data_IF_311165492724
#
_entry.id   IF_311165492724
#
_cell.length_a   1.000
_cell.length_b   1.000
_cell.length_c   1.000
_cell.angle_alpha   90.00
_cell.angle_beta   90.00
_cell.angle_gamma   90.00
#
_symmetry.space_group_name_H-M   'P 1'
#
loop_
_entity.id
_entity.type
_entity.pdbx_description
1 polymer ?
#
# COMPACT_ATOMS: atom_id res chain seq x y z
N UNK A 1 30.49 8.51 -5.61
CA UNK A 1 30.26 7.11 -5.06
C UNK A 1 28.54 6.80 -4.96
N UNK A 2 28.31 5.92 -4.67
CA UNK A 2 26.80 5.41 -4.33
C UNK A 2 26.35 5.54 -2.92
N UNK A 3 25.56 6.08 -2.38
CA UNK A 3 25.66 6.55 -0.80
C UNK A 3 24.40 5.92 -0.19
N UNK A 4 24.47 5.90 0.98
CA UNK A 4 22.70 5.72 2.05
C UNK A 4 22.25 6.74 2.07
N UNK A 5 20.56 6.03 2.28
CA UNK A 5 19.75 7.26 2.62
C UNK A 5 19.99 6.97 4.22
N UNK A 6 19.90 8.00 5.11
CA UNK A 6 20.18 7.96 6.41
C UNK A 6 18.80 9.06 6.94
N UNK A 7 18.51 8.29 8.21
CA UNK A 7 17.35 9.43 9.21
C UNK A 7 18.31 9.79 9.85
N UNK A 8 18.22 10.83 9.96
CA UNK A 8 18.48 12.17 11.10
C UNK A 8 17.64 13.20 11.68
N UNK A 9 17.55 13.31 12.58
CA UNK A 9 16.66 14.45 12.99
C UNK A 9 14.91 14.34 12.95
N UNK A 10 15.14 13.07 12.73
CA UNK A 10 13.19 12.94 12.22
C UNK A 10 13.23 13.20 10.63
N UNK A 11 14.25 13.32 9.82
CA UNK A 11 14.00 13.80 8.49
C UNK A 11 15.24 12.49 7.47
N UNK A 12 14.73 12.44 6.52
CA UNK A 12 16.00 11.41 5.62
C UNK A 12 17.07 12.58 4.60
N UNK A 13 18.45 12.10 5.00
CA UNK A 13 19.31 12.30 4.36
C UNK A 13 19.25 11.79 3.01
N UNK A 14 18.88 12.47 1.87
CA UNK A 14 18.95 11.99 0.92
C UNK A 14 20.39 12.35 -0.37
N UNK A 15 20.94 11.40 -0.48
CA UNK A 15 22.28 11.73 -1.68
C UNK A 15 21.82 11.62 -2.90
N UNK A 16 23.20 12.60 -4.15
CA UNK A 16 22.51 12.47 -5.53
C UNK A 16 22.40 11.25 -5.68
N UNK A 17 23.16 10.40 -5.16
CA UNK A 17 22.99 8.58 -5.69
C UNK A 17 23.13 7.89 -4.71
N UNK A 18 21.44 7.77 -4.31
CA UNK A 18 21.33 6.67 -3.61
C UNK A 18 20.84 5.30 -3.78
N UNK A 19 21.46 4.26 -2.64
CA UNK A 19 21.60 3.12 -3.10
C UNK A 19 20.07 2.59 -2.52
N UNK A 20 19.14 1.99 -3.17
CA UNK A 20 17.96 1.65 -3.40
C UNK A 20 17.98 0.31 -3.66
N UNK A 21 17.46 -0.72 -2.63
CA UNK A 21 17.31 -1.88 -3.22
C UNK A 21 16.12 -2.10 -3.49
N UNK A 22 15.87 -3.25 -4.46
CA UNK A 22 14.79 -3.32 -4.94
C UNK A 22 14.30 -5.44 -5.21
N UNK A 23 13.31 -5.66 -4.97
CA UNK A 23 12.64 -7.18 -5.12
C UNK A 23 11.78 -7.09 -6.41
N UNK A 24 12.94 -7.71 -7.64
CA UNK A 24 11.62 -7.95 -8.73
C UNK A 24 10.45 -8.47 -8.85
N UNK A 25 9.62 -9.31 -7.53
CA UNK A 25 9.29 -10.08 -7.13
C UNK A 25 8.83 -11.32 -7.90
N UNK A 26 7.56 -12.16 -8.13
CA UNK A 26 6.92 -13.32 -8.37
C UNK A 26 6.37 -12.78 -10.07
N UNK A 27 6.59 -14.10 -10.50
CA UNK A 27 5.39 -14.02 -11.96
C UNK A 27 5.54 -12.56 -12.76
N UNK A 28 4.93 -12.09 -12.79
CA UNK A 28 5.28 -10.84 -13.88
C UNK A 28 5.96 -9.91 -13.39
N UNK A 29 6.27 -9.76 -11.64
CA UNK A 29 7.24 -8.97 -11.51
C UNK A 29 8.86 -8.33 -11.96
N UNK A 30 9.24 -9.76 -12.65
CA UNK A 30 10.34 -9.56 -13.64
C UNK A 30 9.85 -8.95 -15.02
N UNK A 31 8.93 -8.96 -15.25
CA UNK A 31 8.71 -8.06 -16.54
C UNK A 31 8.02 -6.69 -16.45
N UNK A 32 7.08 -6.36 -15.11
CA UNK A 32 7.19 -4.81 -14.84
C UNK A 32 8.22 -4.28 -14.21
N UNK A 33 9.48 -5.20 -13.67
CA UNK A 33 10.27 -4.11 -12.92
C UNK A 33 11.26 -3.70 -14.30
N UNK A 34 11.77 -4.76 -15.27
CA UNK A 34 12.48 -4.22 -16.19
C UNK A 34 12.16 -2.98 -17.54
N UNK A 35 10.82 -2.83 -17.36
CA UNK A 35 10.35 -1.51 -17.41
C UNK A 35 10.29 -0.39 -16.83
N UNK A 36 10.08 -0.37 -15.18
CA UNK A 36 9.90 0.30 -14.74
C UNK A 36 10.96 1.34 -13.95
N UNK A 37 11.95 0.25 -14.00
CA UNK A 37 13.66 0.76 -13.49
C UNK A 37 13.80 1.62 -15.07
N UNK A 38 13.74 1.28 -16.28
CA UNK A 38 14.41 2.11 -17.04
C UNK A 38 13.28 3.46 -17.43
N UNK A 39 12.00 3.61 -17.07
CA UNK A 39 11.36 4.75 -16.85
C UNK A 39 12.10 5.50 -15.48
N UNK A 40 11.84 5.14 -14.82
CA UNK A 40 12.58 5.90 -13.63
C UNK A 40 13.58 6.18 -13.74
N UNK A 41 14.69 5.41 -14.42
CA UNK A 41 16.01 6.40 -14.55
C UNK A 41 16.09 7.24 -15.75
N UNK A 42 15.12 7.24 -16.57
CA UNK A 42 14.94 8.32 -17.39
C UNK A 42 14.32 9.74 -17.25
N UNK A 43 13.49 9.22 -16.17
CA UNK A 43 12.86 10.60 -15.82
C UNK A 43 13.42 11.09 -14.66
N UNK A 44 14.44 10.67 -13.85
CA UNK A 44 15.46 10.98 -12.78
C UNK A 44 16.73 11.84 -13.72
N UNK A 45 17.09 11.38 -14.48
CA UNK A 45 18.14 11.57 -15.55
C UNK A 45 17.85 13.16 -16.63
N UNK A 46 16.28 12.63 -16.81
CA UNK A 46 16.08 14.39 -17.32
C UNK A 46 15.50 15.44 -16.44
N UNK A 47 14.87 14.92 -15.27
CA UNK A 47 14.53 16.01 -14.12
C UNK A 47 15.55 16.36 -13.37
N UNK A 48 17.26 16.10 -14.07
CA UNK A 48 18.41 16.49 -12.77
C UNK A 48 19.66 16.80 -13.75
N UNK A 49 19.04 16.36 -14.87
CA UNK A 49 20.17 16.88 -16.35
C UNK A 49 21.20 15.64 -15.98
N UNK A 50 20.92 14.83 -15.21
CA UNK A 50 22.31 14.03 -15.02
C UNK A 50 22.60 14.11 -13.57
N UNK A 51 23.11 14.60 -12.83
CA UNK A 51 23.45 15.26 -11.82
C UNK A 51 22.74 13.90 -11.16
N UNK A 52 21.50 13.62 -10.27
CA UNK A 52 20.76 12.28 -9.57
C UNK A 52 20.94 11.28 -10.75
N UNK A 53 21.17 10.34 -9.74
CA UNK A 53 20.99 8.76 -10.42
C UNK A 53 20.52 7.83 -9.64
N UNK A 54 19.99 6.86 -9.53
CA UNK A 54 19.66 5.26 -8.22
C UNK A 54 20.59 4.86 -8.78
N UNK A 55 21.42 3.88 -7.73
CA UNK A 55 22.28 3.03 -7.65
C UNK A 55 21.34 1.68 -7.21
N UNK A 56 20.27 1.15 -8.25
CA UNK A 56 19.86 -0.64 -8.00
C UNK A 56 20.60 -1.93 -7.52
N UNK A 57 19.92 -1.86 -6.16
CA UNK A 57 20.48 -2.85 -5.66
C UNK A 57 19.28 -4.31 -5.35
N UNK A 58 19.94 -5.16 -5.96
CA UNK A 58 18.93 -6.52 -6.36
C UNK A 58 18.71 -6.66 -4.55
N UNK A 59 17.67 -7.30 -4.49
CA UNK A 59 18.07 -8.96 -3.17
C UNK A 59 16.47 -9.33 -3.51
N UNK A 60 16.51 -10.65 -2.94
CA UNK A 60 15.56 -11.66 -2.62
C UNK A 60 14.50 -11.71 -2.33
N UNK A 61 13.31 -12.24 -2.57
CA UNK A 61 12.48 -12.55 -2.00
C UNK A 61 11.18 -13.13 -2.76
N UNK A 62 10.21 -14.08 -2.07
CA UNK A 62 9.69 -15.27 -3.06
C UNK A 62 10.37 -16.30 -3.87
N UNK A 63 10.02 -16.46 -4.54
CA UNK A 63 10.44 -17.99 -5.47
C UNK A 63 11.75 -17.85 -6.08
N UNK A 64 12.07 -17.01 -6.35
CA UNK A 64 13.76 -16.65 -6.86
C UNK A 64 14.71 -17.42 -5.55
N UNK A 65 14.25 -16.19 -4.43
CA UNK A 65 14.96 -16.39 -3.32
C UNK A 65 14.82 -17.95 -2.87
N UNK A 66 13.84 -18.18 -2.61
CA UNK A 66 13.51 -19.72 -2.67
C UNK A 66 14.48 -21.11 -3.00
N UNK A 67 14.62 -20.57 -4.76
CA UNK A 67 15.22 -21.43 -5.43
C UNK A 67 16.81 -21.42 -5.24
N UNK A 68 17.31 -20.09 -4.60
CA UNK A 68 18.39 -20.27 -4.62
C UNK A 68 19.20 -20.18 -3.22
N UNK A 69 18.33 -19.68 -2.57
CA UNK A 69 18.65 -20.17 -0.72
C UNK A 69 18.36 -21.02 -0.15
N UNK A 70 17.19 -21.60 -0.51
CA UNK A 70 16.00 -22.79 0.17
C UNK A 70 15.25 -21.35 1.29
N UNK A 71 14.56 -20.34 1.20
CA UNK A 71 14.31 -19.39 1.85
C UNK A 71 13.38 -18.54 1.10
N UNK A 72 12.01 -18.43 1.44
CA UNK A 72 11.36 -17.27 0.25
C UNK A 72 11.92 -15.76 0.84
N UNK A 73 12.07 -15.30 2.34
CA UNK A 73 12.56 -14.32 2.56
C UNK A 73 13.70 -14.14 3.34
N UNK A 74 14.69 -14.75 2.83
CA UNK A 74 16.28 -14.16 3.41
C UNK A 74 16.25 -13.14 4.57
N UNK A 75 17.03 -13.66 5.94
CA UNK A 75 17.33 -12.77 7.01
C UNK A 75 18.22 -11.78 5.68
N UNK A 76 19.09 -11.40 5.60
CA UNK A 76 19.81 -10.66 4.17
C UNK A 76 19.05 -9.27 3.83
N UNK A 77 18.16 -10.09 2.98
CA UNK A 77 16.89 -9.38 2.88
C UNK A 77 16.46 -7.92 3.76
N UNK A 78 16.46 -8.68 4.57
CA UNK A 78 15.46 -7.79 5.78
C UNK A 78 16.58 -7.02 6.52
N UNK A 79 18.06 -7.31 6.76
CA UNK A 79 19.14 -6.39 7.17
C UNK A 79 19.16 -5.35 5.96
N UNK A 80 19.64 -5.73 4.47
CA UNK A 80 19.72 -4.85 3.33
C UNK A 80 18.98 -3.48 3.65
N UNK A 81 17.71 -3.86 3.76
CA UNK A 81 15.96 -2.78 3.68
C UNK A 81 16.68 -1.70 4.83
N UNK A 82 16.84 -2.60 6.12
CA UNK A 82 16.73 -1.95 7.46
C UNK A 82 18.20 -0.68 7.54
N UNK A 83 19.37 -1.61 6.31
CA UNK A 83 20.29 -0.67 6.24
C UNK A 83 20.11 0.88 5.30
N UNK A 84 18.83 0.36 4.49
CA UNK A 84 19.09 1.33 3.10
C UNK A 84 17.81 2.27 3.19
N UNK A 85 17.06 2.29 4.11
CA UNK A 85 15.35 2.61 4.69
C UNK A 85 14.57 2.44 3.54
N UNK A 86 15.17 2.79 2.38
CA UNK A 86 14.00 2.84 1.36
C UNK A 86 14.39 1.33 0.08
N UNK A 87 13.02 0.95 0.04
CA UNK A 87 13.28 -0.51 -0.86
C UNK A 87 12.09 0.08 -2.06
N UNK A 88 11.87 -0.58 -3.24
CA UNK A 88 10.73 -0.74 -3.65
C UNK A 88 10.93 -2.50 -4.37
N UNK A 89 9.89 -2.93 -4.43
CA UNK A 89 9.05 -4.22 -4.94
C UNK A 89 8.48 -4.33 -5.70
N UNK A 90 8.22 -5.69 -6.31
CA UNK A 90 7.23 -6.26 -7.29
C UNK A 90 6.27 -7.31 -5.92
N UNK A 91 5.16 -7.58 -7.47
CA UNK A 91 4.25 -8.38 -6.12
C UNK A 91 4.73 -9.94 -5.49
N UNK A 92 4.62 -10.69 -4.71
CA UNK A 92 5.18 -11.73 -4.17
C UNK A 92 3.84 -12.70 -3.80
N UNK A 93 4.56 -13.93 -4.67
CA UNK A 93 3.16 -14.95 -4.17
C UNK A 93 3.10 -15.61 -2.67
N UNK A 94 1.94 -15.53 -2.37
CA UNK A 94 2.30 -16.46 -0.95
C UNK A 94 1.38 -17.85 -1.69
N UNK A 95 2.63 -18.80 -0.84
CA UNK A 95 1.93 -20.14 -1.17
C UNK A 95 1.00 -20.93 -0.59
N UNK A 96 -0.10 -21.61 -1.24
CA UNK A 96 -1.30 -22.00 -0.99
C UNK A 96 -0.84 -23.05 0.22
N UNK A 97 -1.41 -22.71 1.55
CA UNK A 97 -0.81 -24.09 2.26
C UNK A 97 -0.57 -24.13 3.76
N UNK A 98 -0.78 -25.10 4.69
CA UNK A 98 -1.13 -24.90 6.13
C UNK A 98 0.81 -24.40 6.47
N UNK A 99 0.55 -23.18 7.45
CA UNK A 99 1.45 -22.45 8.01
C UNK A 99 2.61 -21.55 6.92
N UNK A 100 2.32 -21.44 6.12
CA UNK A 100 2.89 -20.21 4.92
C UNK A 100 2.56 -19.12 5.60
N UNK A 101 3.15 -17.99 6.66
CA UNK A 101 2.72 -16.69 6.44
C UNK A 101 2.97 -15.34 5.19
N UNK A 102 2.31 -15.31 4.70
CA UNK A 102 2.13 -14.31 3.40
C UNK A 102 3.55 -13.51 3.67
N UNK A 103 4.33 -13.43 2.68
CA UNK A 103 5.71 -12.87 2.51
C UNK A 103 5.19 -10.74 2.68
N UNK A 104 4.33 -10.19 2.62
CA UNK A 104 3.76 -9.11 2.05
C UNK A 104 4.08 -8.56 3.45
N UNK A 105 3.09 -9.36 4.40
CA UNK A 105 2.80 -9.54 6.11
C UNK A 105 4.32 -9.64 6.49
N UNK A 106 4.82 -10.70 6.26
CA UNK A 106 6.51 -10.75 7.17
C UNK A 106 7.06 -9.29 7.11
N UNK A 107 7.38 -8.80 5.66
CA UNK A 107 8.11 -7.99 5.92
C UNK A 107 7.28 -6.27 6.34
N UNK A 108 6.27 -6.50 6.16
CA UNK A 108 5.73 -5.30 6.96
C UNK A 108 5.73 -5.43 8.58
N UNK A 109 5.53 -6.57 9.22
CA UNK A 109 5.72 -7.09 10.85
C UNK A 109 7.17 -6.61 11.03
N UNK A 110 8.13 -7.01 10.01
CA UNK A 110 9.53 -7.26 10.45
C UNK A 110 10.11 -6.07 10.72
N UNK A 111 9.82 -4.83 9.60
CA UNK A 111 10.14 -3.41 9.79
C UNK A 111 9.44 -2.60 10.39
N UNK A 112 8.36 -2.96 10.89
CA UNK A 112 7.19 -2.63 11.31
C UNK A 112 6.95 -1.24 10.78
N UNK A 113 6.24 -1.44 9.60
CA UNK A 113 5.88 -1.00 8.98
C UNK A 113 4.09 -0.32 8.88
N UNK A 114 4.22 0.38 9.64
CA UNK A 114 2.92 0.18 10.46
C UNK A 114 2.00 1.11 9.50
N UNK A 115 2.11 2.10 8.56
CA UNK A 115 1.31 2.50 7.68
C UNK A 115 1.01 2.68 6.26
N UNK A 116 0.46 1.60 5.87
CA UNK A 116 -0.09 1.31 4.22
C UNK A 116 -0.74 2.41 3.67
N UNK A 117 0.01 3.34 2.82
CA UNK A 117 -0.67 4.23 1.81
C UNK A 117 -0.71 3.89 0.75
N UNK A 118 -1.96 4.23 0.46
CA UNK A 118 -2.75 4.21 -1.52
C UNK A 118 -3.68 5.09 -1.58
N UNK A 119 -2.74 6.04 -2.57
CA UNK A 119 -3.20 7.65 -3.16
C UNK A 119 -4.30 6.77 -4.37
N UNK A 120 -5.64 6.58 -4.47
CA UNK A 120 -6.27 6.34 -5.51
C UNK A 120 -6.95 7.36 -6.21
N UNK A 121 -6.56 7.63 -7.27
CA UNK A 121 -7.21 8.61 -8.16
C UNK A 121 -7.58 8.11 -9.29
N UNK A 122 -8.38 8.45 -10.19
CA UNK A 122 -8.86 8.67 -11.46
C UNK A 122 -7.85 9.43 -12.43
N UNK A 123 -7.51 8.35 -13.50
CA UNK A 123 -6.53 9.02 -14.55
C UNK A 123 -7.33 9.24 -16.19
N UNK A 124 -7.50 10.38 -16.30
CA UNK A 124 -8.45 10.41 -17.83
C UNK A 124 -8.33 9.62 -19.13
N UNK A 125 -8.85 9.27 -19.48
CA UNK A 125 -8.14 7.99 -20.42
C UNK A 125 -8.69 6.66 -20.18
N UNK A 126 -8.64 6.02 -18.69
CA UNK A 126 -8.51 5.03 -17.94
C UNK A 126 -10.03 4.37 -17.98
N UNK A 127 -10.19 3.43 -18.29
CA UNK A 127 -11.78 2.61 -17.82
C UNK A 127 -12.33 2.67 -16.85
N UNK A 128 -13.61 3.26 -15.93
CA UNK A 128 -13.70 3.26 -14.93
C UNK A 128 -15.32 2.24 -15.03
N UNK A 129 -16.40 1.83 -14.29
CA UNK A 129 -16.95 1.27 -13.95
C UNK A 129 -18.18 2.53 -13.50
N UNK A 130 -17.65 3.82 -13.17
CA UNK A 130 -17.90 4.68 -12.34
C UNK A 130 -18.72 5.86 -13.38
N UNK A 131 -19.70 6.25 -13.60
CA UNK A 131 -20.08 7.70 -14.25
C UNK A 131 -19.30 8.84 -14.10
N UNK A 132 -18.90 8.97 -13.42
CA UNK A 132 -17.70 10.54 -13.19
C UNK A 132 -16.62 10.11 -12.15
N UNK A 133 -15.65 9.48 -12.47
CA UNK A 133 -14.85 8.51 -11.80
C UNK A 133 -13.94 9.63 -11.40
N UNK A 134 -13.40 10.63 -12.41
CA UNK A 134 -12.98 11.81 -12.10
C UNK A 134 -13.22 12.70 -10.70
N UNK A 135 -14.17 12.27 -9.88
CA UNK A 135 -14.63 13.13 -8.51
C UNK A 135 -14.06 12.10 -7.77
N UNK A 136 -13.50 11.17 -7.83
CA UNK A 136 -12.54 9.77 -6.82
C UNK A 136 -10.94 10.33 -6.67
N UNK A 137 -10.57 10.97 -5.92
CA UNK A 137 -9.43 11.04 -5.13
C UNK A 137 -9.12 11.40 -3.74
N UNK A 138 -8.72 9.75 -3.62
CA UNK A 138 -8.76 9.34 -1.96
C UNK A 138 -7.75 8.93 -1.46
N UNK A 139 -6.78 9.30 -0.94
CA UNK A 139 -5.65 8.52 0.30
C UNK A 139 -6.08 8.19 1.18
N UNK A 140 -6.24 6.25 0.81
CA UNK A 140 -6.13 6.15 1.68
C UNK A 140 -4.56 5.24 2.74
N UNK A 141 -5.01 5.77 4.64
CA UNK A 141 -3.82 5.27 5.14
C UNK A 141 -4.63 3.85 5.81
N UNK A 142 -4.01 2.46 5.86
CA UNK A 142 -4.26 1.17 5.97
C UNK A 142 -3.22 0.90 7.14
N UNK A 143 -3.80 0.49 8.35
CA UNK A 143 -2.97 0.29 9.66
C UNK A 143 -2.67 -1.32 9.08
N UNK A 144 -1.35 -1.83 9.38
CA UNK A 144 -0.94 -2.48 8.77
C UNK A 144 0.28 -3.81 9.77
N UNK A 145 -0.20 -3.72 10.90
CA UNK A 145 0.40 -4.20 12.01
C UNK A 145 0.11 -5.30 13.18
N UNK A 146 -1.48 -4.99 12.90
CA UNK A 146 -2.80 -5.68 14.00
C UNK A 146 -4.06 -5.86 13.26
N UNK A 147 -4.84 -5.98 13.93
CA UNK A 147 -6.12 -6.54 13.39
C UNK A 147 -6.01 -8.36 13.23
N UNK A 148 -6.71 -8.53 12.60
CA UNK A 148 -6.45 -10.29 12.32
C UNK A 148 -5.31 -10.47 11.53
N UNK A 149 -4.88 -9.62 10.97
CA UNK A 149 -3.44 -9.53 10.30
C UNK A 149 -2.22 -10.11 11.26
N UNK A 150 -2.83 -10.29 12.31
CA UNK A 150 -1.87 -10.84 13.88
C UNK A 150 -1.28 -11.65 13.29
N UNK A 151 -2.86 -12.25 12.72
CA UNK A 151 -2.68 -14.35 12.38
C UNK A 151 -2.60 -14.87 14.14
N UNK A 152 -3.29 -14.20 14.69
CA UNK A 152 -3.66 -15.29 15.75
C UNK A 152 -4.91 -15.90 16.18
N UNK A 153 -4.94 -17.21 15.72
CA UNK A 153 -5.93 -18.24 15.26
C UNK A 153 -5.61 -19.47 15.59
N UNK A 154 -6.93 -20.23 15.73
CA UNK A 154 -6.57 -21.34 16.24
C UNK A 154 -7.70 -22.42 14.92
N UNK A 155 -7.45 -23.51 14.59
CA UNK A 155 -8.45 -24.37 13.69
C UNK A 155 -9.23 -25.37 14.68
N UNK A 156 -10.40 -25.19 14.39
CA UNK A 156 -11.61 -26.23 15.14
C UNK A 156 -10.90 -27.47 15.02
N UNK A 157 -11.51 -28.29 16.03
CA UNK A 157 -11.07 -29.37 16.43
C UNK A 157 -9.39 -29.44 17.17
N UNK A 158 -8.71 -28.87 17.31
CA UNK A 158 -7.60 -28.41 17.67
C UNK A 158 -7.68 -28.50 19.47
N UNK A 159 -6.76 -29.02 19.73
CA UNK A 159 -6.57 -29.12 21.42
C UNK A 159 -6.41 -27.74 22.04
N UNK A 160 -5.24 -27.02 21.29
CA UNK A 160 -5.75 -25.42 21.56
C UNK A 160 -6.69 -24.23 21.22
N UNK A 161 -7.49 -24.95 20.16
CA UNK A 161 -8.89 -24.03 20.46
C UNK A 161 -10.00 -24.27 21.49
N UNK A 162 -9.84 -25.70 22.22
CA UNK A 162 -10.73 -26.30 22.35
C UNK A 162 -9.97 -25.14 24.07
N UNK A 163 -9.07 -25.70 24.40
CA UNK A 163 -8.53 -24.36 25.62
C UNK A 163 -8.68 -23.13 25.85
N UNK A 164 -8.48 -22.55 24.59
CA UNK A 164 -9.19 -21.18 24.48
C UNK A 164 -10.61 -21.23 24.59
N UNK A 165 -11.35 -21.88 23.94
CA UNK A 165 -12.98 -22.05 24.10
C UNK A 165 -13.21 -22.44 25.29
N UNK A 166 -12.48 -22.87 25.98
CA UNK A 166 -12.70 -23.34 27.34
C UNK A 166 -12.08 -22.31 28.67
N UNK A 167 -11.22 -21.27 28.36
CA UNK A 167 -10.88 -20.18 28.77
C UNK A 167 -11.97 -19.37 28.72
N UNK A 168 -12.48 -19.00 27.70
CA UNK A 168 -13.37 -17.93 27.08
C UNK A 168 -14.77 -18.12 28.19
N UNK A 169 -15.06 -19.79 28.35
CA UNK A 169 -16.01 -19.95 28.74
C UNK A 169 -16.20 -19.84 30.26
N UNK A 170 -14.67 -20.55 30.59
CA UNK A 170 -15.00 -20.63 32.38
C UNK A 170 -14.18 -19.57 33.07
N UNK A 171 -13.41 -19.03 32.47
CA UNK A 171 -12.59 -17.96 33.21
C UNK A 171 -13.16 -16.52 32.90
N UNK A 172 -13.67 -16.22 31.41
CA UNK A 172 -13.89 -14.93 31.22
C UNK A 172 -15.80 -14.82 30.93
N UNK A 173 -16.58 -15.65 31.13
CA UNK A 173 -17.86 -15.66 31.16
C UNK A 173 -18.38 -15.80 29.44
N UNK A 174 -17.88 -15.96 28.74
CA UNK A 174 -18.31 -16.01 27.49
C UNK A 174 -19.50 -16.95 26.90
N UNK A 175 -20.42 -16.49 26.95
CA UNK A 175 -21.43 -17.31 26.93
C UNK A 175 -21.99 -17.73 25.25
N UNK A 176 -21.50 -16.67 24.30
CA UNK A 176 -22.09 -16.55 22.99
C UNK A 176 -21.08 -17.51 21.69
N UNK A 177 -20.77 -18.04 21.79
CA UNK A 177 -20.28 -19.31 21.29
C UNK A 177 -20.85 -20.22 21.13
N UNK A 178 -21.81 -20.25 19.67
CA UNK A 178 -22.62 -21.10 19.23
C UNK A 178 -22.31 -22.54 19.67
N UNK A 179 -21.29 -22.52 18.83
CA UNK A 179 -20.72 -24.30 18.01
C UNK A 179 -19.60 -24.50 18.99
N UNK A 180 -19.31 -24.40 20.16
CA UNK A 180 -17.59 -24.39 20.79
C UNK A 180 -16.79 -25.81 20.45
N UNK A 181 -17.51 -26.91 19.95
CA UNK A 181 -17.03 -28.08 18.82
C UNK A 181 -16.33 -28.17 18.01
N UNK A 182 -16.78 -27.66 16.83
CA UNK A 182 -16.97 -26.74 15.67
C UNK A 182 -16.17 -25.95 15.35
N UNK A 183 -15.96 -24.59 16.66
CA UNK A 183 -15.81 -23.71 15.89
C UNK A 183 -14.18 -23.01 16.05
N UNK A 184 -13.53 -22.64 14.98
CA UNK A 184 -12.18 -21.75 14.86
C UNK A 184 -12.21 -20.72 15.57
N UNK A 185 -11.27 -19.92 16.28
CA UNK A 185 -11.19 -18.61 17.09
C UNK A 185 -10.31 -17.61 16.40
N UNK A 186 -10.15 -16.87 16.41
CA UNK A 186 -9.66 -15.57 16.11
C UNK A 186 -9.38 -14.46 16.70
N UNK A 187 -8.30 -14.04 16.95
CA UNK A 187 -8.02 -12.67 17.72
C UNK A 187 -7.92 -11.72 16.93
N UNK A 188 -8.46 -10.53 17.21
CA UNK A 188 -8.57 -8.90 16.67
C UNK A 188 -7.93 -8.07 17.59
N UNK A 189 -5.94 -8.16 18.00
CA UNK A 189 -6.12 -7.24 18.74
C UNK A 189 -6.05 -5.19 17.89
N UNK A 190 -6.37 -4.25 18.89
CA UNK A 190 -6.06 -3.04 18.18
C UNK A 190 -5.92 -2.58 19.40
N UNK A 191 -4.75 -1.45 19.28
CA UNK A 191 -4.15 -0.83 20.18
C UNK A 191 -4.54 0.68 20.12
N UNK A 192 -4.28 1.22 21.24
CA UNK A 192 -3.92 2.84 21.36
C UNK A 192 -3.31 3.46 20.34
N UNK A 193 -1.73 2.45 20.59
CA UNK A 193 -0.33 3.35 20.26
C UNK A 193 -0.39 2.88 18.50
N UNK A 194 -1.25 1.81 17.78
CA UNK A 194 -0.76 1.22 16.93
C UNK A 194 -1.94 2.65 15.97
N UNK A 195 -2.94 2.62 17.00
CA UNK A 195 -4.19 3.47 16.30
C UNK A 195 -3.80 5.04 15.79
N UNK A 196 -3.26 5.53 17.17
CA UNK A 196 -2.70 7.06 17.26
C UNK A 196 -1.15 7.32 16.45
N UNK A 197 -0.32 6.06 16.34
CA UNK A 197 0.82 6.39 15.31
C UNK A 197 0.25 6.28 13.28
N UNK A 198 -0.77 5.70 13.30
CA UNK A 198 -1.26 5.79 12.18
C UNK A 198 -2.12 7.06 11.96
N UNK A 199 -2.91 7.10 12.66
CA UNK A 199 -3.70 8.13 12.26
C UNK A 199 -2.81 10.03 12.13
N UNK A 200 -1.78 9.80 12.74
CA UNK A 200 -0.79 11.04 13.49
C UNK A 200 -0.45 11.01 11.85
N UNK A 201 -0.02 9.88 11.10
CA UNK A 201 0.25 10.22 10.04
C UNK A 201 0.37 10.79 8.80
N UNK A 202 -1.88 9.61 9.23
CA UNK A 202 -2.59 10.71 7.85
C UNK A 202 -2.69 12.00 8.17
N UNK A 203 -3.07 12.65 9.25
CA UNK A 203 -3.12 14.06 9.78
C UNK A 203 -1.82 14.91 9.01
N UNK A 204 -0.51 14.41 9.51
CA UNK A 204 0.68 14.88 8.86
C UNK A 204 0.65 15.00 7.49
N UNK A 205 0.38 14.02 6.61
CA UNK A 205 0.00 14.00 5.38
C UNK A 205 -0.89 14.76 4.78
N UNK A 206 -2.26 14.43 5.42
CA UNK A 206 -3.13 15.67 5.21
C UNK A 206 -2.69 17.06 4.91
N UNK A 207 -2.44 17.71 6.13
CA UNK A 207 -1.39 19.02 6.03
C UNK A 207 -0.66 19.27 5.13
N UNK A 208 0.41 18.53 5.16
CA UNK A 208 1.24 18.57 4.15
C UNK A 208 1.27 18.75 2.56
N UNK A 209 -0.37 18.08 2.18
CA UNK A 209 -0.79 17.92 0.75
C UNK A 209 -1.71 19.13 1.18
N UNK A 210 -2.06 19.69 1.68
CA UNK A 210 -3.14 20.99 2.12
C UNK A 210 -4.39 20.36 1.48
N UNK A 211 -4.49 19.27 1.79
CA UNK A 211 -5.74 18.31 2.37
C UNK A 211 -6.47 18.79 3.52
N UNK A 212 -7.56 19.11 3.80
CA UNK A 212 -8.47 19.54 4.75
C UNK A 212 -9.09 18.23 5.41
N UNK A 213 -9.46 17.37 5.00
CA UNK A 213 -10.43 16.27 5.78
C UNK A 213 -9.43 15.51 5.41
N UNK A 214 -9.86 14.91 7.20
CA UNK A 214 -9.40 13.57 7.51
C UNK A 214 -10.87 12.49 8.03
N UNK A 215 -11.26 11.36 7.63
CA UNK A 215 -11.88 10.56 7.63
C UNK A 215 -12.10 8.94 8.62
N UNK A 216 -12.08 9.15 9.90
CA UNK A 216 -12.18 8.01 10.62
C UNK A 216 -12.70 6.96 9.62
N UNK A 217 -12.81 5.89 9.22
CA UNK A 217 -13.70 4.72 8.98
C UNK A 217 -13.18 3.10 9.88
N UNK A 218 -14.45 3.30 10.54
CA UNK A 218 -14.69 1.70 11.44
C UNK A 218 -16.12 1.13 11.39
N UNK A 219 -16.02 -0.07 12.31
CA UNK A 219 -17.28 -0.65 12.44
C UNK A 219 -17.61 -0.77 14.22
N UNK A 220 -17.15 0.88 14.86
CA UNK A 220 -17.49 1.13 16.39
C UNK A 220 -18.67 0.63 17.04
N UNK A 221 -20.01 0.58 15.95
CA UNK A 221 -21.27 0.28 16.82
C UNK A 221 -21.10 -0.90 16.89
N UNK A 222 -20.78 -1.98 16.40
CA UNK A 222 -19.97 -3.23 16.35
C UNK A 222 -19.70 -3.98 17.73
N UNK A 223 -18.08 -3.81 17.42
CA UNK A 223 -17.28 -3.98 17.86
C UNK A 223 -16.35 -2.24 18.69
N UNK A 224 -17.29 -2.23 19.83
CA UNK A 224 -16.93 -1.21 20.53
C UNK A 224 -15.68 -0.55 20.91
N UNK A 225 -14.88 -2.27 21.38
CA UNK A 225 -13.37 -1.46 22.52
C UNK A 225 -12.02 -1.44 21.14
N UNK A 226 -12.57 -2.47 20.21
CA UNK A 226 -11.37 -2.73 18.95
C UNK A 226 -11.58 -1.47 17.95
N UNK A 227 -12.85 -1.41 17.00
CA UNK A 227 -12.91 -0.83 16.16
C UNK A 227 -13.58 0.93 16.86
N UNK A 228 -13.97 0.97 18.15
CA UNK A 228 -14.38 1.83 19.04
C UNK A 228 -13.73 2.51 19.17
N UNK A 229 -12.56 2.02 19.69
CA UNK A 229 -11.33 2.75 20.21
C UNK A 229 -10.54 2.79 19.37
N UNK A 230 -10.33 2.39 18.24
CA UNK A 230 -9.46 3.57 16.92
C UNK A 230 -10.22 4.89 16.77
N UNK A 231 -11.49 4.87 16.26
CA UNK A 231 -12.54 6.35 16.29
C UNK A 231 -11.97 6.79 17.39
N UNK A 232 -12.42 6.48 19.05
CA UNK A 232 -12.15 7.38 19.88
C UNK A 232 -10.80 8.60 20.42
N UNK A 233 -9.76 7.13 19.90
CA UNK A 233 -8.17 7.90 19.83
C UNK A 233 -8.06 8.46 18.78
N UNK A 234 -8.50 8.07 17.62
CA UNK A 234 -8.27 9.53 16.64
C UNK A 234 -8.59 10.54 17.01
N UNK A 235 -10.02 10.54 17.42
CA UNK A 235 -10.52 12.07 18.04
C UNK A 235 -10.12 13.11 19.07
N UNK A 236 -9.26 12.00 20.34
CA UNK A 236 -8.34 12.58 21.34
C UNK A 236 -6.88 12.99 20.54
N UNK A 237 -6.33 12.13 19.63
CA UNK A 237 -4.96 12.28 19.16
C UNK A 237 -5.48 13.93 18.44
N UNK A 238 -6.22 14.35 18.05
CA UNK A 238 -6.52 15.26 16.82
C UNK A 238 -6.56 16.19 17.88
N UNK A 239 -7.43 16.12 18.85
CA UNK A 239 -7.75 17.07 20.04
C UNK A 239 -6.50 17.68 20.55
N UNK A 240 -5.43 16.84 21.24
CA UNK A 240 -4.13 16.74 22.08
C UNK A 240 -2.90 17.25 21.16
N UNK A 241 -2.96 16.80 19.99
CA UNK A 241 -1.93 17.45 18.68
C UNK A 241 -2.11 18.18 17.82
N UNK A 242 -3.06 18.34 17.45
CA UNK A 242 -3.73 19.67 16.71
C UNK A 242 -4.92 20.38 16.47
N UNK A 243 -4.98 20.99 17.47
CA UNK A 243 -6.21 21.65 18.32
C UNK A 243 -5.71 22.53 17.71
N UNK A 244 -4.91 23.19 17.09
CA UNK A 244 -4.71 24.36 16.29
C UNK A 244 -5.27 24.52 14.90
N UNK A 245 -5.01 22.87 14.34
CA UNK A 245 -5.22 23.01 12.79
C UNK A 245 -6.75 22.85 13.04
N UNK A 246 -7.75 22.19 13.50
CA UNK A 246 -8.96 21.80 14.52
C UNK A 246 -9.93 23.35 14.23
N UNK A 247 -9.02 24.38 15.26
CA UNK A 247 -9.53 25.59 15.20
C UNK A 247 -9.59 26.59 14.59
N UNK A 248 -8.26 26.65 13.35
CA UNK A 248 -8.30 27.09 12.30
C UNK A 248 -9.01 26.74 11.37
N UNK A 249 -9.27 25.23 10.88
CA UNK A 249 -9.89 24.42 9.92
C UNK A 249 -9.04 24.25 9.05
N UNK A 250 -8.10 24.32 9.09
CA UNK A 250 -7.41 24.25 8.85
C UNK A 250 -7.02 22.48 8.34
N UNK A 251 -8.04 21.87 9.49
CA UNK A 251 -7.73 20.29 9.53
C UNK A 251 -9.62 20.01 10.08
N UNK A 252 -10.38 18.95 9.20
CA UNK A 252 -11.50 18.80 9.71
C UNK A 252 -11.68 17.03 10.02
N UNK A 253 -11.64 16.51 11.38
CA UNK A 253 -12.00 14.89 11.43
C UNK A 253 -12.95 14.72 11.41
N UNK A 254 -13.52 13.81 10.48
CA UNK A 254 -14.75 13.26 11.00
C UNK A 254 -15.15 11.67 10.93
N UNK A 255 -15.80 10.87 11.64
CA UNK A 255 -15.73 9.41 11.23
C UNK A 255 -17.19 8.73 10.14
N UNK A 256 -17.22 7.28 10.01
CA UNK A 256 -18.03 7.09 8.91
C UNK A 256 -18.05 5.61 9.29
N UNK A 257 -19.24 4.40 9.33
CA UNK A 257 -18.85 3.36 9.67
C UNK A 257 -19.13 2.96 8.55
N UNK A 258 -18.03 1.50 8.57
CA UNK A 258 -17.01 0.88 7.52
C UNK A 258 -18.10 0.60 6.21
N UNK A 259 -19.58 0.08 6.08
CA UNK A 259 -20.58 -0.28 5.09
C UNK A 259 -20.83 1.26 4.36
N UNK A 260 -20.99 2.12 5.55
CA UNK A 260 -21.50 3.14 4.88
C UNK A 260 -20.53 3.62 4.22
N UNK A 261 -18.84 3.56 4.45
CA UNK A 261 -17.80 4.37 3.68
C UNK A 261 -18.29 3.69 2.33
N UNK A 262 -18.26 2.05 2.33
CA UNK A 262 -18.38 1.48 1.08
C UNK A 262 -19.24 1.50 0.07
N UNK A 263 -20.55 2.46 0.65
CA UNK A 263 -21.46 3.13 -0.08
C UNK A 263 -21.07 4.60 -0.47
N UNK A 264 -20.52 5.39 0.25
CA UNK A 264 -20.41 6.58 -0.11
C UNK A 264 -19.37 6.96 -1.01
N UNK A 265 -18.10 6.09 -1.07
CA UNK A 265 -17.15 6.27 -2.34
C UNK A 265 -18.04 5.88 -3.53
N UNK A 266 -19.11 5.01 -3.74
CA UNK A 266 -19.84 5.27 -5.12
C UNK A 266 -20.83 6.48 -5.17
N UNK A 267 -21.08 6.57 -4.58
CA UNK A 267 -22.80 7.88 -4.28
C UNK A 267 -21.50 9.26 -4.29
N UNK A 268 -20.64 10.04 -3.52
CA UNK A 268 -20.12 10.77 -3.56
C UNK A 268 -18.76 10.75 -3.04
N UNK A 269 -17.79 10.42 -4.07
CA UNK A 269 -16.71 10.33 -3.72
C UNK A 269 -15.73 11.54 -3.25
N UNK A 270 -15.85 12.51 -3.64
CA UNK A 270 -15.99 13.85 -3.64
C UNK A 270 -15.98 14.35 -2.14
N UNK A 271 -16.60 13.72 -1.41
CA UNK A 271 -16.44 13.99 -0.02
C UNK A 271 -15.37 13.46 0.80
N UNK A 272 -14.46 12.53 0.18
CA UNK A 272 -13.30 11.87 1.02
C UNK A 272 -11.73 12.38 0.48
N UNK A 273 -11.29 12.64 1.62
CA UNK A 273 -9.47 12.94 0.83
C UNK A 273 -8.76 12.22 1.61
N UNK A 274 -8.11 12.20 2.38
CA UNK A 274 -7.62 10.98 3.23
C UNK A 274 -8.54 10.41 4.17
N UNK A 275 -8.06 8.92 4.27
CA UNK A 275 -8.91 8.12 5.07
C UNK A 275 -8.09 7.00 5.79
N UNK A 276 -8.24 7.66 6.80
CA UNK A 276 -7.71 6.32 8.15
C UNK A 276 -8.46 5.06 8.55
N UNK A 277 -7.99 3.51 8.57
CA UNK A 277 -8.67 2.40 8.90
C UNK A 277 -8.00 1.95 9.62
N UNK A 278 -8.61 0.55 10.11
CA UNK A 278 -7.99 -0.25 10.39
C UNK A 278 -7.76 -1.09 9.03
N UNK A 279 -6.22 -2.59 10.03
CA UNK A 279 -5.92 -3.38 8.66
C UNK A 279 -7.01 -3.94 7.72
N UNK A 280 -8.46 -4.78 8.10
CA UNK A 280 -9.05 -5.04 7.63
C UNK A 280 -9.79 -4.22 6.29
N UNK A 281 -9.91 -3.68 7.43
CA UNK A 281 -11.08 -2.61 6.72
C UNK A 281 -10.60 -1.62 5.46
N UNK A 282 -9.05 -1.35 5.73
CA UNK A 282 -8.18 -0.80 4.69
C UNK A 282 -7.95 -1.52 3.64
N UNK A 283 -7.39 -2.85 3.44
CA UNK A 283 -7.72 -3.73 2.66
C UNK A 283 -8.60 -4.20 1.45
N UNK A 284 -10.06 -4.21 2.15
CA UNK A 284 -11.36 -4.03 1.30
C UNK A 284 -11.41 -3.30 0.75
N UNK A 285 -11.44 -1.67 1.42
CA UNK A 285 -11.70 -0.22 1.23
C UNK A 285 -10.78 -0.10 -0.20
N UNK A 286 -9.61 -0.48 -0.07
CA UNK A 286 -8.45 0.07 -0.83
C UNK A 286 -8.66 -0.94 -2.10
N UNK A 287 -8.94 -1.87 -2.42
CA UNK A 287 -9.38 -2.42 -3.83
C UNK A 287 -10.33 -2.08 -4.05
N UNK A 288 -11.75 -2.16 -3.24
CA UNK A 288 -12.65 -1.66 -3.77
C UNK A 288 -12.89 0.11 -4.45
N UNK A 289 -12.24 1.00 -4.37
CA UNK A 289 -11.63 2.19 -4.56
C UNK A 289 -10.85 1.66 -5.90
N UNK A 290 -10.08 1.07 -5.70
CA UNK A 290 -9.10 0.87 -7.28
C UNK A 290 -9.75 0.55 -8.00
N UNK A 291 -11.12 -0.99 -7.58
CA UNK A 291 -11.64 -1.12 -9.40
C UNK A 291 -12.45 0.34 -9.79
N UNK A 292 -12.87 1.32 -8.77
CA UNK A 292 -13.74 2.30 -9.61
C UNK A 292 -12.73 3.36 -10.41
N UNK A 293 -11.78 3.06 -10.31
CA UNK A 293 -10.53 3.98 -10.87
C UNK A 293 -9.59 2.94 -12.02
N UNK A 294 -9.86 2.33 -12.24
CA UNK A 294 -9.54 1.41 -13.64
C UNK A 294 -8.69 0.17 -12.78
N UNK A 295 -8.99 -0.23 -11.69
CA UNK A 295 -8.63 -1.42 -11.40
C UNK A 295 -6.72 -1.73 -10.63
N UNK A 296 -6.83 -2.69 -9.73
CA UNK A 296 -5.44 -3.22 -8.81
C UNK A 296 -3.87 -2.40 -9.87
N UNK A 297 -4.63 -2.84 -11.46
CA UNK A 297 -3.05 -2.53 -12.22
C UNK A 297 -2.50 -1.27 -12.19
N UNK A 298 -3.28 -0.36 -11.79
CA UNK A 298 -3.05 1.26 -11.88
C UNK A 298 -2.99 1.93 -10.34
N UNK A 299 -3.30 1.31 -9.32
CA UNK A 299 -3.14 1.45 -7.63
C UNK A 299 -2.03 1.26 -7.17
N UNK A 300 -1.41 1.89 -6.85
CA UNK A 300 -0.05 2.17 -6.21
C UNK A 300 0.08 1.98 -4.28
N UNK A 301 0.97 1.55 -4.02
CA UNK A 301 0.87 1.79 -2.31
C UNK A 301 2.60 1.66 -1.90
N UNK A 302 2.77 1.72 -0.48
CA UNK A 302 3.71 2.07 0.38
C UNK A 302 3.41 1.68 1.40
N UNK A 303 4.43 1.05 2.30
CA UNK A 303 4.55 0.65 3.62
C UNK A 303 5.48 1.47 3.71
N UNK A 304 5.16 2.23 5.12
CA UNK A 304 6.06 3.09 5.72
C UNK A 304 6.40 3.59 7.41
N UNK A 305 7.21 3.35 7.91
CA UNK A 305 7.05 3.66 9.21
C UNK A 305 7.88 5.23 9.03
N UNK A 306 6.96 6.42 9.30
CA UNK A 306 7.27 7.14 9.33
C UNK A 306 8.12 7.77 10.42
N UNK A 307 8.27 7.27 11.91
CA UNK A 307 9.32 7.54 12.90
C UNK A 307 10.69 7.08 12.63
N UNK A 308 10.98 5.71 11.66
CA UNK A 308 12.12 5.09 11.63
C UNK A 308 12.85 5.80 10.26
N UNK A 309 11.96 5.85 8.97
CA UNK A 309 12.02 6.42 7.83
C UNK A 309 12.02 5.22 7.09
N UNK A 310 11.77 4.04 7.48
CA UNK A 310 11.78 2.95 6.74
C UNK A 310 10.49 3.11 5.67
N UNK A 311 10.58 2.28 4.38
CA UNK A 311 9.34 2.34 3.81
C UNK A 311 9.92 1.30 2.26
N UNK A 312 8.75 0.97 2.25
CA UNK A 312 8.81 -0.34 1.03
C UNK A 312 7.40 0.01 0.24
N UNK A 313 7.80 0.73 -1.12
CA UNK A 313 7.20 0.58 -2.50
C UNK A 313 6.83 -0.55 -3.26
N UNK A 314 5.42 -0.46 -3.59
CA UNK A 314 4.91 -2.00 -4.36
C UNK A 314 3.80 -1.39 -5.21
N UNK A 315 3.96 -2.83 -5.81
CA UNK A 315 2.70 -2.96 -6.81
C UNK A 315 1.65 -3.52 -6.16
N UNK A 316 0.36 -3.01 -5.83
CA UNK A 316 -0.73 -3.66 -5.10
C UNK A 316 -1.57 -4.55 -5.52
N UNK A 317 -1.10 -5.44 -6.72
CA UNK A 317 -1.77 -6.56 -7.65
C UNK A 317 -1.01 -7.77 -7.09
N UNK A 318 -1.47 -8.93 -7.73
CA UNK A 318 -0.89 -10.53 -7.18
C UNK A 318 0.35 -10.45 -8.61
N UNK A 319 0.63 -11.90 -8.66
CA UNK A 319 1.92 -12.34 -9.13
C UNK A 319 1.50 -12.34 -10.52
N UNK A 320 0.04 -12.85 -11.04
CA UNK A 320 -0.44 -13.19 -12.23
C UNK A 320 0.48 -13.58 -13.45
N UNK A 321 0.49 -14.90 -12.77
CA UNK A 321 1.23 -16.19 -13.87
C UNK A 321 0.71 -16.53 -14.81
N UNK A 322 -0.07 -16.49 -15.26
CA UNK A 322 -0.91 -17.09 -16.48
C UNK A 322 -0.29 -15.87 -17.38
N UNK A 323 0.27 -15.09 -17.49
CA UNK A 323 0.46 -14.04 -18.37
C UNK A 323 2.11 -13.66 -18.28
N UNK A 324 2.61 -13.96 -16.95
CA UNK A 324 4.28 -14.01 -16.86
C UNK A 324 4.77 -14.54 -18.10
N UNK A 325 6.05 -13.78 -18.12
CA UNK A 325 6.72 -14.03 -19.53
C UNK A 325 6.50 -13.60 -21.06
N UNK A 326 5.13 -13.07 -20.72
CA UNK A 326 4.14 -12.98 -22.40
C UNK A 326 4.38 -11.71 -22.60
N UNK A 327 5.14 -10.38 -22.53
CA UNK A 327 4.99 -9.00 -22.34
C UNK A 327 4.05 -8.51 -22.61
N UNK A 328 2.82 -9.28 -21.63
CA UNK A 328 1.32 -8.68 -21.30
C UNK A 328 1.08 -7.82 -20.45
N UNK A 329 2.15 -7.75 -18.97
CA UNK A 329 1.23 -6.88 -18.10
C UNK A 329 1.90 -5.61 -17.99
N UNK A 330 0.64 -4.99 -17.22
CA UNK A 330 0.53 -3.64 -16.92
C UNK A 330 1.64 -3.09 -15.90
N UNK A 331 2.67 -2.16 -16.16
CA UNK A 331 3.70 -2.12 -15.51
C UNK A 331 2.92 -0.47 -14.33
N UNK A 332 1.92 -0.16 -14.81
CA UNK A 332 1.59 1.06 -13.96
C UNK A 332 1.37 1.42 -13.09
N UNK A 333 0.73 0.49 -11.86
CA UNK A 333 0.64 -0.09 -10.36
C UNK A 333 2.37 0.00 -9.64
N UNK A 334 3.48 -0.64 -10.51
CA UNK A 334 4.85 -0.34 -9.79
C UNK A 334 5.45 1.46 -10.41
N UNK A 335 4.82 1.63 -11.40
CA UNK A 335 6.10 2.80 -12.06
C UNK A 335 5.13 3.92 -10.98
N UNK A 336 3.55 3.69 -10.71
CA UNK A 336 3.19 4.87 -9.62
C UNK A 336 3.69 5.00 -8.03
N UNK A 337 3.79 3.11 -8.08
CA UNK A 337 4.50 3.52 -6.48
C UNK A 337 5.75 4.26 -6.47
N UNK A 338 6.49 4.03 -7.39
CA UNK A 338 7.65 4.70 -8.08
C UNK A 338 7.98 5.70 -7.77
N UNK A 339 6.50 6.73 -8.54
CA UNK A 339 6.23 7.93 -8.14
C UNK A 339 6.31 8.34 -6.50
N UNK A 340 5.27 7.68 -5.97
CA UNK A 340 5.22 8.07 -4.58
C UNK A 340 6.86 7.44 -3.51
N UNK A 341 7.79 6.87 -3.90
CA UNK A 341 9.25 6.91 -3.94
C UNK A 341 9.61 7.47 -4.10
N UNK A 342 9.59 8.39 -5.49
CA UNK A 342 10.54 9.46 -5.77
C UNK A 342 10.37 11.02 -5.24
N UNK A 343 8.85 10.97 -4.67
CA UNK A 343 8.27 11.98 -3.87
C UNK A 343 8.88 12.26 -2.47
N UNK A 344 8.86 10.70 -1.71
CA UNK A 344 9.25 10.30 -0.36
C UNK A 344 10.67 10.76 -0.52
N UNK A 345 11.86 10.18 -1.33
CA UNK A 345 12.91 11.24 -1.06
C UNK A 345 13.17 12.59 -1.91
N UNK A 346 12.26 13.25 -1.67
CA UNK A 346 11.69 14.75 -2.32
C UNK A 346 12.52 15.01 -3.73
N UNK A 347 12.33 13.58 -4.56
CA UNK A 347 12.72 14.13 -5.92
C UNK A 347 11.44 14.09 -6.66
N UNK A 348 10.43 14.73 -6.43
CA UNK A 348 9.23 15.13 -7.19
C UNK A 348 8.95 15.57 -8.69
N UNK A 349 9.96 16.30 -9.20
CA UNK A 349 10.14 16.69 -10.62
C UNK A 349 10.30 15.44 -11.70
N UNK A 350 10.74 14.19 -11.07
CA UNK A 350 11.17 12.95 -11.80
C UNK A 350 9.36 11.98 -11.97
N UNK A 351 8.80 11.74 -10.26
CA UNK A 351 7.41 11.92 -10.58
C UNK A 351 6.70 12.68 -11.51
N UNK A 352 6.82 13.73 -11.11
CA UNK A 352 5.69 14.22 -12.29
C UNK A 352 6.37 13.93 -13.37
N UNK A 353 7.46 13.84 -14.30
CA UNK A 353 7.34 13.37 -15.51
C UNK A 353 6.85 12.22 -15.76
N UNK A 354 6.90 11.24 -14.66
CA UNK A 354 5.95 10.06 -15.27
C UNK A 354 4.70 10.32 -15.22
N UNK A 355 4.12 10.30 -14.49
CA UNK A 355 2.61 10.53 -14.12
C UNK A 355 2.23 11.31 -15.66
N UNK A 356 3.02 12.79 -15.86
CA UNK A 356 2.29 12.92 -16.92
C UNK A 356 2.97 12.40 -18.23
N UNK A 357 3.69 11.77 -18.39
CA UNK A 357 3.80 10.67 -19.63
C UNK A 357 2.78 9.05 -19.33
N UNK A 358 2.50 8.76 -18.20
CA UNK A 358 1.29 7.59 -18.04
C UNK A 358 0.11 8.35 -18.41
N UNK A 359 -0.74 9.92 -17.83
CA UNK A 359 -1.64 10.74 -18.62
C UNK A 359 -1.72 11.04 -20.24
N UNK A 360 -0.05 10.91 -20.88
CA UNK A 360 -0.22 11.18 -22.11
C UNK A 360 -1.03 9.88 -23.02
N UNK A 361 0.08 8.49 -21.90
CA UNK A 361 -0.52 7.40 -22.89
C UNK A 361 -1.76 6.96 -22.59
N UNK A 362 -2.67 7.32 -21.42
CA UNK A 362 -3.95 6.97 -21.51
C UNK A 362 -5.23 7.90 -22.48
N UNK A 363 -4.68 9.23 -22.15
CA UNK A 363 -5.57 10.04 -23.23
C UNK A 363 -5.43 9.23 -24.89
N UNK A 364 -4.10 8.97 -25.00
CA UNK A 364 -4.14 9.00 -26.24
C UNK A 364 -4.28 7.22 -26.82
N UNK A 365 -4.52 6.56 -25.52
CA UNK A 365 -5.05 5.13 -25.69
C UNK A 365 -4.05 4.28 -25.88
N UNK A 366 -3.20 4.27 -25.61
CA UNK A 366 -1.70 3.77 -25.54
C UNK A 366 -1.95 3.18 -24.21
N UNK A 367 -2.80 1.97 -24.05
CA UNK A 367 -2.69 0.75 -23.35
C UNK A 367 -2.26 -0.05 -22.93
N UNK A 368 -2.15 -1.27 -21.98
CA UNK A 368 -1.51 -2.41 -22.04
C UNK A 368 -3.17 -3.33 -22.45
N UNK A 369 -2.94 -4.58 -22.46
CA UNK A 369 -4.10 -5.87 -22.78
C UNK A 369 -4.95 -5.67 -21.78
N UNK A 370 -5.23 -4.85 -20.69
CA UNK A 370 -5.84 -5.13 -19.71
C UNK A 370 -6.96 -4.16 -19.57
N UNK A 371 -6.35 -2.61 -20.43
CA UNK A 371 -7.40 -1.67 -20.54
C UNK A 371 -7.85 -1.75 -21.93
N UNK A 372 -6.80 -2.24 -22.53
CA UNK A 372 -7.57 -2.32 -24.15
C UNK A 372 -8.93 -2.91 -24.61
N UNK A 373 -8.73 -4.01 -23.34
CA UNK A 373 -9.91 -4.81 -23.88
C UNK A 373 -11.36 -4.08 -23.54
N UNK A 374 -11.06 -3.49 -22.22
CA UNK A 374 -12.42 -2.84 -21.83
C UNK A 374 -12.82 -1.56 -22.94
N UNK A 375 -11.76 -1.21 -23.59
CA UNK A 375 -11.64 0.15 -24.05
C UNK A 375 -11.74 -0.41 -25.69
N UNK A 376 -11.96 -1.46 -26.03
CA UNK A 376 -11.92 -1.89 -27.35
C UNK A 376 -10.76 -1.48 -28.60
N UNK A 377 -9.20 -1.22 -28.01
CA UNK A 377 -8.82 -0.85 -28.84
C UNK A 377 -7.71 -1.64 -29.19
N UNK A 378 -6.60 -1.06 -30.09
CA UNK A 378 -5.46 -1.90 -30.12
C UNK A 378 -4.43 -1.92 -28.92
N UNK A 379 -4.01 -2.86 -27.95
CA UNK A 379 -3.20 -2.96 -27.45
C UNK A 379 -1.86 -2.80 -27.48
N UNK A 380 -0.58 -2.02 -26.93
CA UNK A 380 0.48 -1.96 -26.42
C UNK A 380 1.31 -3.36 -25.85
N UNK A 381 2.13 -4.09 -26.04
CA UNK A 381 2.93 -4.66 -25.07
C UNK A 381 3.61 -4.41 -24.32
N UNK A 382 3.94 -4.60 -22.91
CA UNK A 382 4.49 -4.16 -21.92
C UNK A 382 5.79 -3.49 -22.34
N UNK A 383 6.58 -3.97 -23.51
CA UNK A 383 7.86 -3.35 -23.94
C UNK A 383 7.04 -2.10 -24.80
N UNK A 384 6.48 -1.99 -25.69
CA UNK A 384 5.82 -1.26 -26.67
C UNK A 384 5.12 -0.02 -25.69
N UNK A 385 4.99 -0.45 -24.62
CA UNK A 385 4.55 0.49 -23.79
C UNK A 385 5.70 1.50 -22.67
N UNK A 386 6.56 0.82 -22.28
CA UNK A 386 7.78 1.35 -21.84
C UNK A 386 8.18 2.47 -23.34
N UNK A 387 8.28 2.02 -24.73
CA UNK A 387 8.75 3.18 -25.83
C UNK A 387 7.79 4.06 -25.62
N UNK A 388 6.57 4.10 -25.73
CA UNK A 388 5.65 5.43 -25.08
C UNK A 388 6.02 6.26 -24.07
N UNK A 389 6.02 5.62 -23.12
CA UNK A 389 6.46 6.48 -22.15
C UNK A 389 7.91 6.70 -21.95
N UNK A 390 8.65 6.26 -22.63
CA UNK A 390 10.55 6.97 -22.58
C UNK A 390 10.08 8.02 -23.40
N UNK A 391 9.46 7.99 -25.04
CA UNK A 391 9.43 8.95 -25.92
C UNK A 391 8.36 10.25 -25.37
N UNK A 392 7.58 10.24 -24.46
CA UNK A 392 7.12 11.60 -23.77
C UNK A 392 7.84 11.66 -23.33
N UNK A 393 8.76 11.29 -21.91
CA UNK A 393 9.53 12.04 -20.73
C UNK A 393 10.61 12.69 -21.95
#
# INVERSE_FOLDING_TARGET
MAEKILMREGRLIIPDRPVIPYIEGDGIGRDIWSVSQKVIDAAVKKAYAGQRSIQWREILAGEKAYELTGTSLPNETLEIIREHLVAIKGPLGTPIGKGHRSLNVALRQELDLYACVRPIRYFKGVPSPLKEPEKTDITIFRENTEDIYAGIEWEAGSDEVAKVISFLQDEMGVVNIRFPESSSIGIKPISEEGSKRLIRSAIEYALEHQLKMLTLVHKGNIQKFTEGGFRKWGYELAKEEFATELAEGTLVVNDIIADNFLQQILLAPENFQVVALTNLNGDYASDALAAQVGGIGISPGANINYQTGHAIFEATHGTAPDIAGKDLANPCSLLLSACMMLEYIGWKEAAVLIIQALEDAFINKNVTLDFAKILDVAHQSTSQFLEVLIDSI
#
